data_IF_344585143548
#
_entry.id   IF_344585143548
#
_cell.length_a   1.000
_cell.length_b   1.000
_cell.length_c   1.000
_cell.angle_alpha   90.00
_cell.angle_beta   90.00
_cell.angle_gamma   90.00
#
_symmetry.space_group_name_H-M   'P 1'
#
loop_
_entity.id
_entity.type
_entity.pdbx_description
1 polymer ?
#
# COMPACT_ATOMS: atom_id res chain seq x y z
N UNK A 1 21.51 -15.49 -3.24
CA UNK A 1 20.26 -15.03 -3.85
C UNK A 1 19.46 -14.96 -2.43
N UNK A 2 18.83 -13.67 -2.34
CA UNK A 2 18.00 -13.45 -0.62
C UNK A 2 16.58 -14.18 -0.97
N UNK A 3 16.43 -14.85 -1.91
CA UNK A 3 14.82 -15.82 -2.03
C UNK A 3 14.86 -16.94 -1.64
N UNK A 4 13.83 -18.11 -1.72
CA UNK A 4 14.22 -19.75 -1.93
C UNK A 4 13.79 -19.95 -3.06
N UNK A 5 14.00 -20.53 -3.89
CA UNK A 5 14.44 -21.44 -4.63
C UNK A 5 13.16 -21.55 -5.55
N UNK A 6 12.07 -21.99 -4.68
CA UNK A 6 10.55 -22.25 -4.82
C UNK A 6 9.66 -20.91 -5.63
N UNK A 7 10.12 -19.38 -5.17
CA UNK A 7 10.23 -18.49 -5.16
C UNK A 7 10.50 -17.85 -6.79
N UNK A 8 11.93 -18.45 -6.68
CA UNK A 8 12.34 -18.26 -7.87
C UNK A 8 11.85 -18.62 -9.36
N UNK A 9 11.74 -20.36 -9.28
CA UNK A 9 11.55 -21.14 -10.34
C UNK A 9 9.90 -20.51 -10.53
N UNK A 10 9.09 -20.02 -10.24
CA UNK A 10 7.80 -19.59 -10.51
C UNK A 10 8.05 -18.16 -11.43
N UNK A 11 8.70 -17.53 -11.16
CA UNK A 11 8.94 -16.27 -11.96
C UNK A 11 9.80 -16.62 -13.50
N UNK A 12 10.69 -17.75 -13.11
CA UNK A 12 11.23 -18.39 -14.00
C UNK A 12 10.60 -19.39 -15.10
N UNK A 13 9.17 -19.50 -14.63
CA UNK A 13 8.17 -19.93 -15.48
C UNK A 13 7.57 -19.33 -16.54
N UNK A 14 7.05 -17.82 -16.23
CA UNK A 14 6.34 -17.03 -16.79
C UNK A 14 7.11 -16.73 -18.35
N UNK A 15 6.75 -16.68 -19.45
CA UNK A 15 6.98 -15.87 -20.62
C UNK A 15 6.76 -14.96 -20.54
N UNK A 16 8.15 -14.04 -21.02
CA UNK A 16 8.51 -12.92 -20.67
C UNK A 16 7.98 -12.10 -21.89
N UNK A 17 7.43 -12.79 -23.02
CA UNK A 17 7.04 -12.06 -24.37
C UNK A 17 5.69 -12.21 -24.06
N UNK A 18 4.94 -12.55 -23.34
CA UNK A 18 3.50 -12.28 -23.09
C UNK A 18 3.31 -11.03 -22.07
N UNK A 19 2.26 -10.29 -23.23
CA UNK A 19 1.73 -9.06 -22.34
C UNK A 19 0.40 -9.29 -21.52
N UNK A 20 0.22 -10.04 -21.10
CA UNK A 20 -0.73 -10.82 -19.87
C UNK A 20 -0.04 -10.57 -18.26
N UNK A 21 -0.34 -9.13 -17.91
CA UNK A 21 -0.12 -9.34 -16.27
C UNK A 21 -0.55 -10.39 -15.57
N UNK A 22 -1.73 -11.32 -15.97
CA UNK A 22 -2.54 -12.02 -15.09
C UNK A 22 -0.91 -13.16 -14.53
N UNK A 23 -0.25 -13.41 -15.45
CA UNK A 23 0.57 -14.96 -15.64
C UNK A 23 1.67 -14.44 -14.09
N UNK A 24 1.86 -13.28 -13.50
CA UNK A 24 2.49 -12.53 -12.97
C UNK A 24 1.74 -12.80 -11.40
N UNK A 25 0.30 -12.79 -11.50
CA UNK A 25 -0.45 -12.31 -9.97
C UNK A 25 0.01 -13.86 -9.31
N UNK A 26 -0.15 -15.07 -9.53
CA UNK A 26 0.84 -16.68 -8.73
C UNK A 26 1.71 -16.35 -7.92
N UNK A 27 2.79 -16.01 -8.99
CA UNK A 27 4.34 -15.68 -8.16
C UNK A 27 4.67 -14.71 -7.27
N UNK A 28 3.77 -13.67 -7.52
CA UNK A 28 3.76 -12.41 -6.69
C UNK A 28 2.81 -12.72 -5.23
N UNK A 29 1.76 -13.38 -5.42
CA UNK A 29 0.97 -13.06 -4.62
C UNK A 29 1.56 -14.56 -3.18
N UNK A 30 2.67 -15.77 -4.09
CA UNK A 30 3.10 -16.72 -3.47
C UNK A 30 4.19 -15.68 -2.81
N UNK A 31 4.84 -14.81 -3.32
CA UNK A 31 6.23 -13.70 -2.61
C UNK A 31 5.34 -13.16 -1.67
N UNK A 32 4.50 -12.42 -2.09
CA UNK A 32 3.82 -11.33 -0.42
C UNK A 32 3.28 -12.45 0.46
N UNK A 33 2.90 -13.08 0.30
CA UNK A 33 2.28 -13.66 1.22
C UNK A 33 3.45 -14.30 2.40
N UNK A 34 4.64 -14.49 1.52
CA UNK A 34 5.62 -15.14 2.34
C UNK A 34 6.30 -13.95 3.24
N UNK A 35 6.21 -12.77 2.51
CA UNK A 35 6.74 -11.75 3.08
C UNK A 35 5.87 -10.75 4.04
N UNK A 36 4.48 -10.61 4.05
CA UNK A 36 3.30 -10.23 4.47
C UNK A 36 1.89 -11.34 4.83
N UNK A 37 2.68 -12.06 5.84
CA UNK A 37 1.49 -13.12 6.66
C UNK A 37 -0.01 -12.82 6.78
N UNK A 38 -0.63 -13.24 6.46
CA UNK A 38 -2.29 -12.90 6.74
C UNK A 38 -2.63 -12.20 8.02
N UNK A 39 -1.36 -12.73 9.13
CA UNK A 39 -2.01 -11.93 10.47
C UNK A 39 -1.33 -11.30 10.81
N UNK A 40 -0.30 -10.11 9.50
CA UNK A 40 -0.18 -8.95 9.63
C UNK A 40 -0.95 -8.55 9.08
N UNK A 41 -1.96 -8.61 8.65
CA UNK A 41 -3.49 -7.83 8.05
C UNK A 41 -3.12 -6.66 7.07
N UNK A 42 -2.00 -7.25 6.19
CA UNK A 42 -2.31 -6.67 4.40
C UNK A 42 -3.10 -7.32 3.48
N UNK A 43 -3.74 -6.74 2.41
CA UNK A 43 -4.35 -6.86 1.70
C UNK A 43 -4.18 -6.60 0.23
N UNK A 44 -3.77 -7.12 -0.95
CA UNK A 44 -3.26 -7.18 -1.95
C UNK A 44 -5.12 -6.88 -2.61
N UNK A 45 -4.92 -6.12 -3.63
CA UNK A 45 -6.09 -5.77 -4.77
C UNK A 45 -5.94 -5.68 -6.07
N UNK A 46 -5.95 -6.47 -7.02
CA UNK A 46 -5.81 -6.50 -8.57
C UNK A 46 -6.05 -4.96 -8.91
N UNK A 47 -4.82 -4.13 -9.97
CA UNK A 47 -5.13 -2.96 -10.73
C UNK A 47 -6.95 -2.74 -11.00
N UNK A 48 -7.41 -4.04 -11.66
CA UNK A 48 -8.14 -3.67 -12.55
C UNK A 48 -9.45 -3.17 -11.41
N UNK A 49 -9.72 -3.42 -9.94
CA UNK A 49 -10.51 -2.99 -9.23
C UNK A 49 -10.21 -1.51 -8.80
N UNK A 50 -9.40 -0.59 -9.32
CA UNK A 50 -9.31 0.90 -8.81
C UNK A 50 -10.90 1.53 -10.08
N UNK A 51 -10.74 1.20 -10.87
CA UNK A 51 -11.89 1.95 -11.40
C UNK A 51 -13.09 1.71 -10.80
N UNK A 52 -13.01 0.63 -9.79
CA UNK A 52 -14.42 0.56 -8.44
C UNK A 52 -13.98 1.55 -7.47
N UNK A 53 -15.59 2.12 -7.62
CA UNK A 53 -15.95 2.89 -6.41
C UNK A 53 -15.80 2.43 -5.25
N UNK A 54 -16.43 1.57 -4.99
CA UNK A 54 -16.59 0.43 -3.60
C UNK A 54 -15.35 0.05 -3.12
N UNK A 55 -14.53 -0.32 -4.03
CA UNK A 55 -13.13 -1.21 -3.54
C UNK A 55 -12.42 0.15 -3.22
N UNK A 56 -12.18 1.18 -3.98
CA UNK A 56 -11.28 2.50 -3.40
C UNK A 56 -11.67 3.20 -2.16
N UNK A 57 -13.41 3.45 -2.12
CA UNK A 57 -13.65 3.17 -0.77
C UNK A 57 -13.30 2.58 0.31
N UNK A 58 -13.62 0.95 0.06
CA UNK A 58 -12.82 0.16 1.11
C UNK A 58 -11.36 0.08 1.34
N UNK A 59 -10.47 0.55 0.50
CA UNK A 59 -9.25 0.39 0.86
C UNK A 59 -8.81 1.70 1.67
N UNK A 60 -9.23 2.63 1.36
CA UNK A 60 -9.79 3.95 2.40
C UNK A 60 -9.91 4.28 3.81
N UNK A 61 -10.74 3.41 3.51
CA UNK A 61 -11.90 3.30 5.00
C UNK A 61 -10.37 2.05 5.91
N UNK A 62 -10.30 0.69 5.29
CA UNK A 62 -9.40 -0.05 5.75
C UNK A 62 -7.85 0.83 6.39
N UNK A 63 -7.61 1.19 5.34
CA UNK A 63 -6.65 2.47 5.57
C UNK A 63 -6.68 3.07 7.04
N UNK A 64 -7.62 4.21 7.46
CA UNK A 64 -8.00 4.51 7.99
C UNK A 64 -7.91 4.40 9.58
N UNK A 65 -9.03 2.98 9.25
CA UNK A 65 -8.90 2.30 10.95
C UNK A 65 -7.82 1.55 11.57
N UNK A 66 -6.54 1.50 10.15
CA UNK A 66 -5.59 0.80 10.71
C UNK A 66 -4.17 1.85 11.61
N UNK A 67 -4.60 2.81 10.98
CA UNK A 67 -4.13 4.40 11.58
C UNK A 67 -4.49 4.41 13.46
N UNK A 68 -5.87 4.54 12.99
CA UNK A 68 -6.65 4.57 14.43
C UNK A 68 -6.15 3.65 15.32
N UNK A 69 -5.72 2.19 14.90
CA UNK A 69 -5.76 1.28 16.01
C UNK A 69 -3.97 1.14 16.04
N UNK A 70 -2.99 1.71 15.49
CA UNK A 70 -2.16 1.97 15.90
C UNK A 70 -1.86 2.83 16.54
N UNK A 71 -2.75 4.57 16.42
CA UNK A 71 -2.56 5.02 17.81
C UNK A 71 -2.97 5.19 18.52
N UNK A 72 -4.31 3.88 18.94
CA UNK A 72 -4.61 3.64 20.26
C UNK A 72 -3.35 2.90 20.93
N UNK A 73 -2.68 2.43 19.96
CA UNK A 73 -1.37 1.71 21.28
C UNK A 73 -0.35 2.21 21.71
N UNK A 74 -0.49 3.38 21.79
CA UNK A 74 0.43 4.12 21.73
C UNK A 74 2.29 4.64 21.76
N UNK A 75 1.57 4.89 20.46
CA UNK A 75 2.37 5.14 19.28
C UNK A 75 3.78 6.21 19.41
N UNK A 76 5.07 5.52 19.63
CA UNK A 76 6.43 5.88 20.14
C UNK A 76 6.75 6.67 18.85
N UNK A 77 6.75 6.19 17.68
CA UNK A 77 7.36 7.12 16.51
C UNK A 77 6.53 8.66 16.10
N UNK A 78 6.92 9.18 15.30
CA UNK A 78 6.21 10.85 15.69
C UNK A 78 5.79 10.77 14.25
N UNK A 79 6.10 10.06 13.71
CA UNK A 79 5.10 9.79 12.09
C UNK A 79 4.92 8.69 11.42
N UNK A 80 3.65 8.05 11.32
CA UNK A 80 3.44 6.89 10.83
C UNK A 80 3.50 7.19 8.98
N UNK A 81 4.08 6.10 8.25
CA UNK A 81 3.71 5.98 6.85
C UNK A 81 2.98 4.39 6.98
N UNK A 82 2.14 4.92 5.57
CA UNK A 82 1.04 3.56 5.84
C UNK A 82 1.19 3.54 3.88
N UNK A 83 1.11 2.41 2.97
CA UNK A 83 0.33 2.40 1.68
C UNK A 83 -0.47 1.59 1.60
N UNK A 84 -1.26 2.19 0.68
CA UNK A 84 -3.00 0.77 0.22
C UNK A 84 -2.24 0.98 -1.48
N UNK A 85 -1.83 -0.43 -2.05
CA UNK A 85 -1.64 -0.71 -3.25
C UNK A 85 -2.89 -1.01 -4.32
N UNK A 86 -2.82 -0.98 -4.72
CA UNK A 86 -3.73 -1.72 -6.12
C UNK A 86 -3.58 -2.09 -7.24
N UNK A 87 -2.57 -3.07 -7.62
CA UNK A 87 -1.82 -3.72 -9.03
C UNK A 87 -0.48 -2.82 -8.49
N UNK A 88 -0.08 -2.12 -9.09
CA UNK A 88 1.52 -1.36 -9.17
C UNK A 88 1.38 0.04 -8.53
N UNK A 89 -0.13 0.21 -8.59
CA UNK A 89 -0.27 1.88 -8.33
C UNK A 89 -0.47 1.99 -6.64
N UNK A 90 0.18 3.02 -5.77
CA UNK A 90 0.10 3.04 -4.61
C UNK A 90 -0.57 4.60 -4.14
N UNK A 91 -1.19 4.86 -3.23
CA UNK A 91 -1.70 5.20 -2.59
C UNK A 91 -0.85 5.84 -0.59
N UNK A 92 -0.24 7.05 -0.74
CA UNK A 92 0.85 7.06 0.32
C UNK A 92 -0.49 7.66 1.38
N UNK A 93 -0.26 7.42 2.88
CA UNK A 93 -0.62 7.75 3.54
C UNK A 93 0.43 8.02 4.79
N UNK A 94 0.18 9.16 4.85
CA UNK A 94 1.49 9.97 6.18
C UNK A 94 0.57 10.86 7.88
N UNK A 95 0.98 9.85 9.20
CA UNK A 95 0.18 10.62 10.47
C UNK A 95 1.34 11.14 10.66
N UNK A 96 0.75 12.40 11.23
CA UNK A 96 1.76 12.82 12.17
C UNK A 96 0.94 13.12 13.74
N UNK A 97 1.93 12.47 14.51
CA UNK A 97 1.73 12.69 16.00
C UNK A 97 1.37 14.47 16.24
N UNK A 98 2.38 14.97 15.93
CA UNK A 98 2.43 16.35 16.73
C UNK A 98 0.80 17.16 15.95
N UNK A 99 0.50 17.25 15.04
CA UNK A 99 -0.74 17.57 14.66
C UNK A 99 -1.63 17.10 14.80
N UNK A 100 -1.96 15.49 15.03
CA UNK A 100 -2.81 14.73 14.81
C UNK A 100 -3.51 14.24 13.87
N UNK A 101 -3.25 14.39 12.79
CA UNK A 101 -3.69 14.58 11.15
C UNK A 101 -3.23 13.59 10.58
N UNK A 102 -3.93 12.58 9.18
CA UNK A 102 -3.31 11.71 8.63
C UNK A 102 -3.64 12.96 7.10
N UNK A 103 -3.07 12.63 6.59
CA UNK A 103 -2.95 12.83 5.17
C UNK A 103 -2.97 11.47 4.40
N UNK A 104 -3.74 11.65 2.81
CA UNK A 104 -4.73 12.33 2.40
C UNK A 104 -5.89 12.28 3.50
N UNK A 105 -6.37 13.70 3.69
CA UNK A 105 -7.67 13.91 4.48
C UNK A 105 -8.62 13.12 4.27
N UNK A 106 -9.89 12.44 4.97
CA UNK A 106 -10.88 11.79 4.98
C UNK A 106 -11.83 12.81 3.84
N UNK A 107 -12.91 11.95 3.48
CA UNK A 107 -14.00 12.82 2.56
C UNK A 107 -15.15 13.10 3.33
N UNK A 108 -15.47 13.75 3.06
CA UNK A 108 -16.96 13.91 4.06
C UNK A 108 -18.11 13.42 3.08
N UNK A 109 -19.06 12.54 3.87
CA UNK A 109 -19.82 12.10 3.45
C UNK A 109 -20.91 13.03 2.99
N UNK A 110 -21.73 12.80 1.74
CA UNK A 110 -22.97 13.83 1.76
C UNK A 110 -23.95 13.20 1.91
N UNK A 111 -25.13 13.69 2.03
CA UNK A 111 -26.50 13.01 2.25
C UNK A 111 -26.79 12.95 0.84
N UNK A 112 -26.63 13.56 -0.16
CA UNK A 112 -27.45 13.41 -1.30
C UNK A 112 -26.67 12.88 -2.58
N UNK A 113 -25.37 12.88 -2.30
CA UNK A 113 -24.46 12.67 -3.09
C UNK A 113 -23.31 11.47 -2.90
N UNK A 114 -22.63 10.41 -3.53
CA UNK A 114 -22.29 9.67 -2.86
C UNK A 114 -20.57 10.05 -3.09
N UNK A 115 -19.85 11.09 -2.60
CA UNK A 115 -19.04 11.63 -2.37
C UNK A 115 -17.78 11.12 -1.42
N UNK A 116 -18.22 10.76 -0.78
CA UNK A 116 -16.97 10.16 0.51
C UNK A 116 -16.16 9.04 -0.15
N UNK A 117 -16.18 9.05 -1.32
CA UNK A 117 -15.22 7.97 -2.35
C UNK A 117 -13.97 8.03 -2.20
N UNK A 118 -12.76 7.76 -2.40
CA UNK A 118 -11.32 8.12 -2.38
C UNK A 118 -11.37 8.05 -4.23
N UNK A 119 -10.71 9.15 -4.55
CA UNK A 119 -10.70 9.74 -5.79
C UNK A 119 -9.43 8.79 -6.06
N UNK A 120 -9.52 8.49 -7.38
CA UNK A 120 -8.60 7.60 -8.24
C UNK A 120 -7.41 8.13 -8.14
N UNK A 121 -7.45 9.11 -8.28
CA UNK A 121 -5.75 9.77 -8.32
C UNK A 121 -5.27 9.87 -6.67
N UNK A 122 -5.74 9.47 -5.81
CA UNK A 122 -5.08 8.74 -4.47
C UNK A 122 -4.28 8.10 -4.83
N UNK A 123 -4.12 6.62 -5.39
CA UNK A 123 -3.07 5.78 -6.10
C UNK A 123 -2.43 5.99 -7.30
N UNK A 124 -1.36 7.82 -7.21
CA UNK A 124 -0.64 8.26 -8.36
C UNK A 124 0.51 7.89 -8.65
N UNK A 125 0.52 7.07 -7.47
CA UNK A 125 2.14 6.65 -7.66
C UNK A 125 2.29 5.06 -8.15
N UNK A 126 2.79 5.21 -9.69
CA UNK A 126 2.75 4.19 -9.99
C UNK A 126 4.30 3.66 -10.21
N UNK A 127 4.09 2.26 -8.87
CA UNK A 127 5.63 1.51 -8.34
C UNK A 127 6.73 1.36 -9.62
N UNK A 128 6.22 0.86 -10.89
CA UNK A 128 7.23 0.49 -11.93
C UNK A 128 7.50 1.44 -12.60
N UNK A 129 7.38 3.01 -12.39
CA UNK A 129 7.99 4.11 -13.29
C UNK A 129 8.75 4.79 -11.85
N UNK A 130 9.61 5.21 -12.68
CA UNK A 130 11.33 5.23 -11.67
C UNK A 130 10.64 6.75 -10.81
N UNK A 131 10.06 7.70 -10.99
CA UNK A 131 9.29 8.80 -9.85
C UNK A 131 7.90 7.98 -9.00
N UNK A 132 7.84 6.32 -8.77
CA UNK A 132 7.31 5.75 -7.89
C UNK A 132 8.40 4.96 -7.03
N UNK A 133 9.22 4.30 -7.65
CA UNK A 133 10.29 3.55 -7.04
C UNK A 133 11.25 4.45 -6.27
N UNK A 134 11.50 5.52 -6.78
CA UNK A 134 12.35 6.91 -6.10
C UNK A 134 11.47 7.20 -5.28
N UNK A 135 10.41 7.67 -4.96
CA UNK A 135 9.20 7.85 -4.01
C UNK A 135 9.26 6.80 -3.27
N UNK A 136 8.89 5.24 -2.91
CA UNK A 136 8.95 4.63 -2.25
C UNK A 136 10.15 3.76 -1.09
N UNK A 137 11.67 4.47 -1.93
CA UNK A 137 13.13 4.46 -1.62
C UNK A 137 13.27 5.68 -0.70
N UNK A 138 12.61 6.37 -1.19
CA UNK A 138 12.45 7.81 -0.26
C UNK A 138 12.17 7.41 1.20
N UNK A 139 10.77 6.80 1.26
CA UNK A 139 9.93 6.65 2.36
C UNK A 139 10.62 5.79 3.08
N UNK A 140 11.29 4.26 2.78
CA UNK A 140 11.69 3.39 3.17
C UNK A 140 13.13 4.00 3.90
N UNK A 141 14.01 4.87 3.20
CA UNK A 141 14.85 5.55 4.19
C UNK A 141 14.61 6.24 5.57
N UNK A 142 13.54 7.26 4.68
CA UNK A 142 12.93 7.84 6.21
C UNK A 142 12.53 7.02 7.35
N UNK A 143 11.55 6.22 7.00
CA UNK A 143 11.30 5.34 8.60
C UNK A 143 12.70 4.58 8.52
N UNK A 144 13.54 3.92 8.37
CA UNK A 144 15.14 3.83 8.95
C UNK A 144 15.27 4.50 10.13
N UNK A 145 15.86 5.67 9.26
CA UNK A 145 16.12 7.05 10.17
C UNK A 145 15.38 7.28 11.79
N UNK A 146 14.39 7.51 10.99
CA UNK A 146 13.18 7.64 12.01
C UNK A 146 13.24 6.35 13.23
N UNK A 147 13.41 5.07 12.89
CA UNK A 147 13.88 3.90 14.01
C UNK A 147 14.31 4.15 14.26
N UNK A 148 15.99 4.56 13.79
CA UNK A 148 17.57 4.72 15.00
C UNK A 148 17.25 5.95 15.81
N UNK A 149 16.62 6.70 15.97
CA UNK A 149 16.22 7.40 16.96
C UNK A 149 15.68 7.56 17.89
N UNK A 150 14.65 5.97 17.65
CA UNK A 150 14.12 5.82 19.23
C UNK A 150 14.50 4.45 19.68
N UNK A 151 16.09 3.96 19.39
CA UNK A 151 16.93 3.28 20.26
C UNK A 151 17.65 3.75 20.98
#
# INVERSE_FOLDING_TARGET
MLWSDPIIEQFELIDRFMEDETEYYGPYNTLLNRLFPCEEHFQIKPFTDLGLWSIRREADTQMRERFLSLIDRNLVIPRLYGVSAMGTCLAIYEYSKETNQLTPHAIASDSQCMTDIAPADRWTHELLEPAGEAKVKELVALIKAMCTDIV
#
